data_IF_379234579982
#
_entry.id   IF_379234579982
#
_cell.length_a   1.000
_cell.length_b   1.000
_cell.length_c   1.000
_cell.angle_alpha   90.00
_cell.angle_beta   90.00
_cell.angle_gamma   90.00
#
_symmetry.space_group_name_H-M   'P 1'
#
loop_
_entity.id
_entity.type
_entity.pdbx_description
1 polymer ?
#
# COMPACT_ATOMS: atom_id res chain seq x y z
N UNK A 1 15.44 -3.89 -19.36
CA UNK A 1 16.76 -4.96 -18.52
C UNK A 1 16.28 -5.82 -18.11
N UNK A 2 15.18 -5.64 -16.52
CA UNK A 2 14.47 -6.69 -16.25
C UNK A 2 13.89 -7.19 -17.13
N UNK A 3 13.13 -7.01 -18.09
CA UNK A 3 12.10 -8.09 -18.84
C UNK A 3 13.45 -9.29 -20.05
N UNK A 4 14.39 -8.46 -19.81
CA UNK A 4 15.57 -9.47 -20.86
C UNK A 4 16.38 -10.64 -19.46
N UNK A 5 15.93 -10.35 -18.42
CA UNK A 5 16.15 -11.30 -17.10
C UNK A 5 14.88 -12.34 -16.64
N UNK A 6 13.96 -11.88 -16.59
CA UNK A 6 12.82 -12.54 -16.67
C UNK A 6 12.50 -14.36 -17.49
N UNK A 7 13.64 -14.01 -18.58
CA UNK A 7 13.52 -15.15 -19.30
C UNK A 7 14.45 -16.40 -18.80
N UNK A 8 15.11 -15.94 -17.66
CA UNK A 8 16.29 -17.03 -17.25
C UNK A 8 15.51 -17.79 -15.84
N UNK A 9 15.03 -19.10 -16.14
CA UNK A 9 14.51 -20.07 -15.46
C UNK A 9 15.39 -20.27 -14.05
N UNK A 10 15.48 -19.95 -13.12
CA UNK A 10 15.85 -20.57 -11.61
C UNK A 10 16.48 -19.42 -10.96
N UNK A 11 16.51 -18.25 -11.29
CA UNK A 11 17.31 -17.25 -10.43
C UNK A 11 16.47 -16.61 -9.77
N UNK A 12 16.70 -16.42 -8.53
CA UNK A 12 16.06 -15.38 -7.29
C UNK A 12 15.92 -14.03 -7.79
N UNK A 13 15.14 -13.16 -8.08
CA UNK A 13 15.38 -12.05 -7.96
C UNK A 13 14.79 -11.09 -6.70
N UNK A 14 15.32 -10.12 -5.99
CA UNK A 14 15.02 -9.16 -4.71
C UNK A 14 14.07 -7.73 -5.41
N UNK A 15 13.39 -8.23 -5.00
CA UNK A 15 12.36 -7.13 -5.86
C UNK A 15 11.04 -6.80 -4.54
N UNK A 16 10.99 -5.49 -4.62
CA UNK A 16 9.59 -4.94 -3.39
C UNK A 16 8.45 -4.19 -4.49
N UNK A 17 7.39 -4.77 -4.82
CA UNK A 17 6.80 -3.65 -5.57
C UNK A 17 5.63 -3.07 -4.59
N UNK A 18 5.58 -3.19 -3.38
CA UNK A 18 4.33 -1.90 -2.75
C UNK A 18 5.34 -2.11 -1.28
N UNK A 19 5.28 -0.37 -1.21
CA UNK A 19 6.34 0.23 0.11
C UNK A 19 6.00 1.59 0.21
N UNK A 20 6.09 2.00 1.28
CA UNK A 20 5.53 3.62 1.93
C UNK A 20 6.01 3.82 2.28
N UNK A 21 6.07 5.89 2.16
CA UNK A 21 6.91 6.52 2.78
C UNK A 21 6.62 7.76 3.57
N UNK A 22 7.17 8.47 3.80
CA UNK A 22 6.78 9.36 4.81
C UNK A 22 5.84 10.48 4.20
N UNK A 23 5.44 10.39 2.90
CA UNK A 23 4.41 10.96 2.09
C UNK A 23 3.11 10.02 2.38
N UNK A 24 2.88 9.17 2.68
CA UNK A 24 1.80 8.58 3.68
C UNK A 24 1.81 8.41 5.29
N UNK A 25 2.20 7.12 5.56
CA UNK A 25 2.03 6.56 6.79
C UNK A 25 3.45 5.38 7.03
N UNK A 26 4.45 5.71 5.99
CA UNK A 26 5.92 5.13 6.09
C UNK A 26 6.75 5.95 7.05
N UNK A 27 7.94 5.19 7.34
CA UNK A 27 9.23 5.86 8.31
C UNK A 27 10.18 6.76 7.42
N UNK A 28 10.59 6.21 6.12
CA UNK A 28 11.68 6.72 5.75
C UNK A 28 10.73 7.53 4.07
N UNK A 29 11.54 8.56 4.66
CA UNK A 29 11.55 9.54 2.53
C UNK A 29 11.77 8.54 2.21
N UNK A 30 11.28 9.22 0.86
CA UNK A 30 12.00 8.46 -0.47
C UNK A 30 13.30 8.12 -0.68
N UNK A 31 14.42 8.72 -0.41
CA UNK A 31 15.29 8.71 -0.17
C UNK A 31 16.30 7.75 0.75
N UNK A 32 16.07 7.68 1.52
CA UNK A 32 16.50 7.07 2.53
C UNK A 32 15.75 5.44 2.44
N UNK A 33 14.11 5.47 2.24
CA UNK A 33 13.94 3.95 1.24
C UNK A 33 14.61 3.34 0.26
N UNK A 34 15.05 4.26 -0.35
CA UNK A 34 15.55 3.59 -1.92
C UNK A 34 17.16 3.56 -1.68
N UNK A 35 17.77 4.04 -0.69
CA UNK A 35 19.20 3.52 -0.02
C UNK A 35 19.40 2.39 0.59
N UNK A 36 18.43 2.74 1.54
CA UNK A 36 18.34 0.94 2.27
C UNK A 36 17.90 -0.51 1.16
N UNK A 37 17.00 0.08 0.29
CA UNK A 37 16.60 -0.82 -0.70
C UNK A 37 17.98 -1.44 -1.78
N UNK A 38 19.05 -0.37 -1.91
CA UNK A 38 20.10 -0.59 -2.58
C UNK A 38 21.08 -1.68 -1.99
N UNK A 39 21.34 -0.95 -0.65
CA UNK A 39 22.44 -1.42 0.28
C UNK A 39 21.92 -3.18 0.84
N UNK A 40 20.39 -3.45 0.50
CA UNK A 40 20.20 -4.66 0.72
C UNK A 40 20.05 -5.36 -0.29
N UNK A 41 20.03 -4.69 -1.43
CA UNK A 41 19.99 -5.88 -2.77
C UNK A 41 19.00 -6.00 -3.78
N UNK A 42 18.05 -5.19 -3.05
CA UNK A 42 16.88 -4.86 -4.06
C UNK A 42 17.26 -4.53 -5.38
N UNK A 43 16.69 -5.21 -6.48
CA UNK A 43 16.98 -4.39 -7.78
C UNK A 43 15.57 -3.95 -8.34
N UNK A 44 14.63 -3.97 -7.99
CA UNK A 44 13.19 -3.28 -8.53
C UNK A 44 12.47 -3.02 -7.70
N UNK A 45 12.08 -1.73 -7.02
CA UNK A 45 11.39 -1.21 -6.18
C UNK A 45 10.02 -0.59 -6.47
N UNK A 46 8.71 -0.55 -5.93
CA UNK A 46 7.85 0.61 -6.58
C UNK A 46 7.84 1.51 -5.18
N UNK A 47 7.23 2.42 -4.79
CA UNK A 47 6.34 3.22 -3.67
C UNK A 47 5.14 3.85 -4.31
N UNK A 48 4.64 3.12 -3.40
CA UNK A 48 2.93 3.29 -3.51
C UNK A 48 2.53 4.01 -2.51
N UNK A 49 2.47 4.70 -1.76
CA UNK A 49 2.01 5.90 -1.07
C UNK A 49 0.52 5.66 -1.05
N UNK A 50 0.28 5.64 0.26
CA UNK A 50 -1.57 5.73 0.48
C UNK A 50 -1.92 7.04 0.22
N UNK A 51 -3.13 6.57 -1.39
CA UNK A 51 -3.73 7.62 -1.69
C UNK A 51 -2.81 9.03 -1.86
N UNK A 52 -1.72 9.04 -2.03
CA UNK A 52 -0.50 10.11 -2.63
C UNK A 52 0.39 9.43 -3.37
N UNK A 53 0.88 10.63 -4.07
CA UNK A 53 1.94 10.71 -5.30
C UNK A 53 2.95 11.40 -5.07
N UNK A 54 2.92 12.30 -4.15
CA UNK A 54 3.59 13.95 -3.83
C UNK A 54 5.58 13.24 -4.13
N UNK A 55 5.73 12.27 -3.27
CA UNK A 55 6.88 11.81 -3.01
C UNK A 55 7.43 11.09 -4.61
N UNK A 56 6.62 11.07 -5.09
CA UNK A 56 7.57 10.20 -6.23
C UNK A 56 8.53 11.18 -7.62
N UNK A 57 8.31 12.06 -7.28
CA UNK A 57 9.31 13.13 -8.39
C UNK A 57 10.50 13.29 -7.05
N UNK A 58 10.57 12.87 -5.47
CA UNK A 58 11.79 13.17 -4.76
C UNK A 58 12.56 11.53 -5.16
N UNK A 59 11.58 10.35 -5.59
CA UNK A 59 11.67 9.02 -5.58
C UNK A 59 12.21 9.01 -6.75
N UNK A 60 12.13 9.57 -7.72
CA UNK A 60 12.81 9.07 -9.01
C UNK A 60 13.96 9.84 -9.25
N UNK A 61 14.28 10.92 -8.78
CA UNK A 61 15.56 11.74 -8.41
C UNK A 61 16.38 10.58 -7.75
N UNK A 62 15.97 10.47 -6.99
CA UNK A 62 16.96 9.65 -5.97
C UNK A 62 16.99 7.98 -6.48
N UNK A 63 16.31 7.24 -7.27
CA UNK A 63 16.33 6.51 -7.45
C UNK A 63 17.81 6.25 -8.97
N UNK A 64 17.77 7.20 -9.77
CA UNK A 64 18.64 8.36 -11.09
C UNK A 64 20.05 7.61 -10.35
N UNK A 65 20.12 8.48 -8.73
CA UNK A 65 21.26 8.58 -8.24
C UNK A 65 21.70 7.82 -7.38
N UNK A 66 21.17 6.77 -6.67
CA UNK A 66 21.61 5.90 -6.25
C UNK A 66 21.79 4.79 -7.45
N UNK A 67 20.98 4.50 -8.44
CA UNK A 67 21.35 3.67 -9.20
C UNK A 67 20.25 2.30 -9.14
N UNK A 68 19.18 2.48 -8.72
CA UNK A 68 18.26 1.27 -8.45
C UNK A 68 16.80 1.58 -9.50
N UNK A 69 16.27 0.52 -9.88
CA UNK A 69 14.67 0.31 -10.91
C UNK A 69 13.93 0.85 -9.58
N UNK A 70 13.43 1.89 -10.50
CA UNK A 70 11.93 2.26 -9.52
C UNK A 70 10.58 2.15 -10.67
N UNK A 71 9.88 2.02 -9.89
CA UNK A 71 8.71 1.91 -10.76
C UNK A 71 7.22 3.07 -9.74
N UNK A 72 7.06 3.87 -10.54
CA UNK A 72 5.97 5.29 -9.52
C UNK A 72 5.04 4.60 -9.75
N UNK A 73 4.02 4.30 -8.07
CA UNK A 73 2.68 3.79 -8.03
C UNK A 73 1.96 5.00 -7.04
N UNK A 74 1.32 3.95 -6.41
CA UNK A 74 -0.01 4.50 -5.49
C UNK A 74 -0.68 3.48 -4.95
N UNK A 75 -0.80 3.21 -3.46
CA UNK A 75 -1.96 2.60 -3.01
C UNK A 75 -3.41 3.19 -2.84
N UNK A 76 -4.33 2.94 -3.97
CA UNK A 76 -5.73 3.72 -3.21
C UNK A 76 -6.63 2.37 -2.52
N UNK A 77 -6.91 3.23 -1.25
CA UNK A 77 -7.84 3.19 -0.39
C UNK A 77 -9.46 2.98 -0.77
N UNK A 78 -9.90 2.35 -0.73
CA UNK A 78 -11.25 2.05 -1.31
C UNK A 78 -12.02 1.60 -0.39
N UNK A 79 -14.01 2.12 -1.37
CA UNK A 79 -15.01 1.41 -0.66
C UNK A 79 -15.25 0.46 -0.80
N UNK A 80 -15.05 -0.41 0.54
CA UNK A 80 -15.72 -2.11 0.97
C UNK A 80 -15.41 -2.00 2.57
N UNK A 81 -16.88 -2.83 2.96
CA UNK A 81 -16.92 -3.18 3.86
C UNK A 81 -14.96 -3.45 4.71
N UNK A 82 -14.26 -4.20 3.77
CA UNK A 82 -13.30 -4.62 4.62
C UNK A 82 -12.22 -3.21 3.89
N UNK A 83 -10.91 -3.21 4.38
CA UNK A 83 -9.75 -2.80 3.55
C UNK A 83 -9.45 -3.36 2.55
N UNK A 84 -10.03 -3.11 1.50
CA UNK A 84 -9.55 -3.41 0.02
C UNK A 84 -8.94 -1.99 -0.28
N UNK A 85 -7.58 -2.21 -1.07
CA UNK A 85 -6.78 -1.56 -1.64
C UNK A 85 -6.35 -2.04 -2.60
N UNK A 86 -6.47 -1.03 -4.08
CA UNK A 86 -5.54 -0.97 -5.21
C UNK A 86 -4.27 -0.57 -5.59
N UNK A 87 -3.02 -1.18 -6.13
CA UNK A 87 -2.16 -0.71 -6.19
C UNK A 87 -1.89 -0.42 -7.89
N UNK A 88 -1.45 0.70 -7.80
CA UNK A 88 -1.23 1.85 -9.68
C UNK A 88 0.05 1.12 -9.50
N UNK A 89 0.55 0.71 -10.40
CA UNK A 89 1.96 0.69 -10.86
C UNK A 89 2.33 1.17 -12.44
N UNK A 90 3.57 2.10 -12.21
CA UNK A 90 4.01 2.39 -13.46
C UNK A 90 3.29 3.67 -13.89
N UNK A 91 1.79 4.51 -13.46
CA UNK A 91 1.72 5.48 -13.07
C UNK A 91 2.72 6.67 -13.54
N UNK A 92 1.69 7.21 -14.45
CA UNK A 92 2.20 8.80 -14.68
C UNK A 92 2.49 9.92 -13.34
N UNK A 93 2.98 10.06 -12.63
CA UNK A 93 2.49 11.27 -11.82
C UNK A 93 2.14 12.53 -11.84
N UNK A 94 2.95 12.83 -13.77
CA UNK A 94 1.70 14.18 -13.96
C UNK A 94 0.84 14.06 -14.39
N UNK A 95 0.13 13.30 -14.59
CA UNK A 95 -1.66 13.35 -15.04
C UNK A 95 -2.64 13.74 -13.81
N UNK A 96 -2.88 14.86 -14.57
CA UNK A 96 -3.62 15.59 -13.85
C UNK A 96 -4.99 15.34 -13.63
N UNK A 97 -5.33 14.26 -13.49
CA UNK A 97 -7.15 13.74 -13.41
C UNK A 97 -6.40 12.95 -11.74
N UNK A 98 -5.37 12.41 -11.75
CA UNK A 98 -4.91 11.50 -10.69
C UNK A 98 -4.56 12.70 -10.02
N UNK A 99 -3.94 13.30 -10.16
CA UNK A 99 -3.24 14.67 -9.35
C UNK A 99 -4.35 15.38 -8.24
N UNK A 100 -5.21 15.42 -9.38
CA UNK A 100 -6.80 16.00 -8.82
C UNK A 100 -7.65 15.28 -8.10
N UNK A 101 -7.31 14.12 -8.00
CA UNK A 101 -8.16 12.98 -7.14
C UNK A 101 -7.14 12.91 -5.66
N UNK A 102 -5.85 12.62 -5.48
CA UNK A 102 -4.84 12.35 -4.89
C UNK A 102 -4.97 13.81 -3.72
N UNK A 103 -5.41 15.18 -4.40
CA UNK A 103 -5.57 15.89 -3.29
C UNK A 103 -7.14 15.71 -2.92
N UNK A 104 -8.15 14.99 -3.28
CA UNK A 104 -9.06 15.02 -3.14
C UNK A 104 -9.31 13.85 -1.54
N UNK A 105 -8.74 13.16 -2.16
CA UNK A 105 -7.90 11.83 -1.20
C UNK A 105 -7.31 12.37 0.10
N UNK A 106 -6.28 13.41 0.07
CA UNK A 106 -5.78 14.06 1.33
C UNK A 106 -6.83 14.86 1.82
N UNK A 107 -7.42 15.64 1.47
CA UNK A 107 -8.40 16.37 2.32
C UNK A 107 -9.42 15.40 3.07
N UNK A 108 -9.95 14.59 2.07
CA UNK A 108 -10.58 13.34 2.77
C UNK A 108 -10.40 12.79 4.53
N UNK A 109 -8.77 12.46 3.85
CA UNK A 109 -7.95 12.12 5.04
C UNK A 109 -7.73 12.58 6.24
N UNK A 110 -8.00 13.84 6.26
CA UNK A 110 -7.32 15.46 7.34
C UNK A 110 -9.06 15.39 7.66
N UNK A 111 -10.28 15.35 6.83
CA UNK A 111 -11.62 15.67 7.61
C UNK A 111 -11.69 14.25 8.87
N UNK A 112 -10.73 13.39 8.42
CA UNK A 112 -11.13 11.89 8.84
C UNK A 112 -10.30 11.74 10.15
N UNK A 113 -9.18 12.68 10.31
CA UNK A 113 -7.93 12.85 11.22
C UNK A 113 -9.07 13.87 12.44
N UNK A 114 -9.72 14.78 11.86
CA UNK A 114 -10.08 15.81 12.76
C UNK A 114 -11.32 14.83 13.31
N UNK A 115 -12.09 14.25 12.85
CA UNK A 115 -13.36 12.58 13.45
C UNK A 115 -12.19 11.89 14.60
N UNK A 116 -11.59 11.51 13.81
CA UNK A 116 -10.36 10.92 14.99
C UNK A 116 -10.06 11.12 16.38
N UNK A 117 -9.65 13.03 16.42
CA UNK A 117 -9.42 13.53 17.68
C UNK A 117 -10.28 14.20 18.08
N UNK A 118 -11.98 14.18 17.43
CA UNK A 118 -12.98 14.26 18.15
C UNK A 118 -13.33 12.58 19.06
N UNK A 119 -12.91 11.56 18.14
CA UNK A 119 -13.45 10.50 19.22
C UNK A 119 -12.95 10.25 20.14
N UNK A 120 -11.32 10.15 19.90
CA UNK A 120 -10.47 10.23 21.24
C UNK A 120 -10.48 11.25 22.53
N UNK A 121 -10.78 12.23 21.77
CA UNK A 121 -10.89 13.13 23.00
C UNK A 121 -12.12 12.57 23.80
N UNK A 122 -13.58 12.46 22.86
CA UNK A 122 -14.78 11.86 24.25
C UNK A 122 -14.53 10.74 25.19
N UNK A 123 -13.44 10.16 24.97
CA UNK A 123 -12.37 8.73 25.69
C UNK A 123 -11.33 8.97 26.47
N UNK A 124 -11.24 10.20 26.55
CA UNK A 124 -10.46 10.74 27.81
C UNK A 124 -9.15 10.66 27.66
N UNK A 125 -8.83 10.42 25.69
CA UNK A 125 -7.24 10.65 25.16
C UNK A 125 -7.43 11.95 24.41
N UNK A 126 -6.67 13.49 25.07
CA UNK A 126 -6.74 14.61 24.39
C UNK A 126 -5.97 14.41 23.23
N UNK A 127 -6.22 14.83 22.25
CA UNK A 127 -5.14 15.10 21.33
C UNK A 127 -5.95 15.89 20.51
N UNK A 128 -5.10 16.70 19.62
CA UNK A 128 -4.95 17.57 18.89
C UNK A 128 -4.62 17.38 17.25
N UNK A 129 -5.30 18.22 15.91
CA UNK A 129 -4.46 18.39 15.04
C UNK A 129 -3.46 18.68 14.30
N UNK A 130 -2.57 19.58 15.48
CA UNK A 130 -1.24 19.87 15.55
C UNK A 130 -0.35 18.59 15.96
N UNK A 131 -1.06 18.16 16.85
CA UNK A 131 -0.27 16.99 17.64
C UNK A 131 0.13 16.10 17.15
N UNK A 132 -0.99 15.93 16.05
CA UNK A 132 -0.68 14.65 15.08
C UNK A 132 -0.11 14.40 13.67
N UNK A 133 -0.11 16.18 13.60
CA UNK A 133 1.10 16.82 12.63
C UNK A 133 2.11 16.57 12.86
N UNK A 134 2.95 16.89 13.76
CA UNK A 134 4.09 16.50 14.36
C UNK A 134 4.23 15.20 14.55
N UNK A 135 3.46 14.11 14.62
CA UNK A 135 3.85 12.72 14.94
C UNK A 135 4.00 12.40 13.61
N UNK A 136 3.18 12.76 12.23
CA UNK A 136 2.95 12.38 10.78
C UNK A 136 4.04 12.63 9.96
N UNK A 137 4.64 14.07 10.47
CA UNK A 137 6.02 14.26 9.61
C UNK A 137 5.49 14.75 7.94
N UNK A 138 4.90 14.32 7.64
CA UNK A 138 4.12 13.95 6.16
C UNK A 138 2.88 15.07 6.21
N UNK A 139 2.21 14.68 4.31
CA UNK A 139 1.29 15.42 3.87
C UNK A 139 0.34 14.71 4.89
N UNK A 140 0.37 13.47 4.38
CA UNK A 140 -1.52 11.99 4.59
C UNK A 140 -1.03 11.89 5.87
N UNK A 141 -2.20 11.85 6.93
CA UNK A 141 -2.72 11.66 7.95
C UNK A 141 -3.23 10.42 8.09
N UNK A 142 -2.80 9.10 8.83
CA UNK A 142 -3.03 8.02 8.74
C UNK A 142 -3.65 7.42 10.33
N UNK A 143 -4.29 6.03 10.47
CA UNK A 143 -4.14 5.91 11.92
C UNK A 143 -3.21 5.50 12.65
N UNK A 144 -2.35 5.32 11.51
CA UNK A 144 -1.05 4.89 12.53
C UNK A 144 -0.23 5.75 13.19
N UNK A 145 -0.30 7.08 12.69
CA UNK A 145 -0.04 8.24 13.48
C UNK A 145 -0.83 8.51 14.74
N UNK A 146 -1.99 7.99 14.73
CA UNK A 146 -2.37 8.27 16.33
C UNK A 146 -2.27 7.39 17.29
N UNK A 147 -2.30 5.93 16.53
CA UNK A 147 -1.14 4.96 17.43
C UNK A 147 -0.87 5.18 17.65
N UNK A 148 0.88 5.92 16.99
CA UNK A 148 2.07 6.26 17.41
C UNK A 148 1.93 7.10 18.64
N UNK A 149 1.23 8.22 18.37
CA UNK A 149 1.16 9.60 19.81
C UNK A 149 0.48 8.58 20.64
N UNK A 150 -0.84 7.69 20.59
CA UNK A 150 -1.14 7.59 22.16
C UNK A 150 0.34 6.51 22.75
N UNK A 151 0.78 5.97 21.73
CA UNK A 151 1.62 5.01 22.34
C UNK A 151 2.62 6.04 23.30
N UNK A 152 3.31 7.06 22.25
CA UNK A 152 4.86 7.95 23.04
C UNK A 152 3.70 8.97 24.14
N UNK A 153 2.84 9.06 23.89
CA UNK A 153 2.05 9.53 25.53
C UNK A 153 1.85 8.86 26.82
N UNK A 154 1.84 7.68 26.14
CA UNK A 154 1.47 6.34 27.37
C UNK A 154 -0.01 6.10 27.75
N UNK A 155 -1.17 6.34 26.71
CA UNK A 155 -1.95 6.06 26.51
C UNK A 155 -2.36 4.17 26.45
N UNK A 156 -1.54 4.12 25.57
CA UNK A 156 -1.34 2.36 25.30
C UNK A 156 0.16 1.85 25.40
N UNK A 157 0.58 0.50 25.43
CA UNK A 157 1.80 -0.03 25.34
C UNK A 157 2.23 -0.39 24.50
N UNK A 158 1.41 -0.09 23.22
CA UNK A 158 1.94 -0.16 21.83
C UNK A 158 1.07 0.05 20.99
N UNK A 159 1.23 -0.19 19.53
CA UNK A 159 0.50 0.39 18.12
C UNK A 159 -0.78 -0.43 18.39
N UNK A 160 -0.60 -1.67 18.25
CA UNK A 160 -1.14 -2.67 18.14
C UNK A 160 -2.38 -2.70 19.17
N UNK A 161 -2.14 -2.50 20.25
CA UNK A 161 -3.01 -2.09 21.44
C UNK A 161 -3.94 -0.67 21.04
N UNK A 162 -3.26 0.05 20.92
CA UNK A 162 -4.34 1.16 20.18
C UNK A 162 -4.95 0.60 18.99
N UNK A 163 -4.83 0.11 17.98
CA UNK A 163 -5.89 -0.45 16.78
C UNK A 163 -7.11 -0.93 17.60
N UNK A 164 -6.42 -2.09 18.43
CA UNK A 164 -7.52 -3.46 19.24
C UNK A 164 -8.33 -2.63 20.20
N UNK A 165 -8.26 -1.58 20.53
CA UNK A 165 -8.88 -0.88 21.85
C UNK A 165 -9.73 0.01 21.51
N UNK A 166 -9.19 0.79 20.36
CA UNK A 166 -9.62 2.46 19.87
C UNK A 166 -9.70 2.71 18.45
N UNK A 167 -8.92 2.26 17.61
CA UNK A 167 -8.76 3.09 16.29
C UNK A 167 -9.17 1.68 15.36
N UNK A 168 -9.60 0.37 15.39
CA UNK A 168 -10.21 -0.29 14.89
C UNK A 168 -11.01 -1.35 15.29
N UNK A 169 -12.19 -0.67 16.33
CA UNK A 169 -13.59 -1.06 16.96
C UNK A 169 -14.70 -0.80 15.92
N UNK A 170 -16.30 -1.86 16.58
CA UNK A 170 -17.30 -1.26 15.83
C UNK A 170 -17.71 0.23 16.11
N UNK A 171 -17.14 0.98 17.47
CA UNK A 171 -17.70 2.35 17.43
C UNK A 171 -17.23 3.23 16.61
N UNK A 172 -15.34 3.27 16.64
CA UNK A 172 -14.87 3.77 15.55
C UNK A 172 -15.57 3.39 14.21
N UNK A 173 -16.12 2.44 13.70
CA UNK A 173 -15.53 2.36 12.75
C UNK A 173 -17.66 3.38 12.17
N UNK A 174 -18.43 3.11 13.18
CA UNK A 174 -19.88 3.79 13.16
C UNK A 174 -19.36 5.38 13.36
N UNK A 175 -18.00 5.96 13.88
CA UNK A 175 -18.15 6.95 14.03
C UNK A 175 -17.13 7.83 13.23
N UNK A 176 -16.31 7.02 12.86
CA UNK A 176 -15.29 7.73 12.07
C UNK A 176 -15.41 7.06 10.62
N UNK A 177 -15.43 7.75 9.57
CA UNK A 177 -15.55 7.35 8.21
C UNK A 177 -14.99 8.39 7.11
N UNK A 178 -14.61 7.89 6.02
CA UNK A 178 -14.26 8.92 5.09
C UNK A 178 -15.00 8.25 3.85
N UNK A 179 -15.11 9.23 2.86
CA UNK A 179 -15.18 8.79 1.06
C UNK A 179 -13.94 8.46 0.82
N UNK A 180 -14.00 7.00 0.22
CA UNK A 180 -13.37 6.35 -0.72
C UNK A 180 -13.54 6.07 -2.01
N UNK A 181 -13.37 6.04 -2.98
CA UNK A 181 -13.51 5.58 -4.35
C UNK A 181 -14.41 4.05 -4.43
N UNK A 182 -14.78 3.42 -5.11
CA UNK A 182 -15.13 1.98 -5.04
C UNK A 182 -13.88 1.33 -5.88
N UNK A 183 -13.84 0.31 -6.15
CA UNK A 183 -12.65 -0.83 -6.25
C UNK A 183 -12.50 -0.15 -7.98
N UNK A 184 -13.84 -0.10 -8.77
CA UNK A 184 -13.94 -0.03 -10.05
C UNK A 184 -13.16 1.42 -10.35
N UNK A 185 -13.88 2.24 -9.77
CA UNK A 185 -13.16 3.74 -9.65
C UNK A 185 -11.84 4.09 -9.86
N UNK A 186 -10.81 3.15 -8.86
CA UNK A 186 -9.59 3.15 -8.45
C UNK A 186 -8.64 2.71 -9.72
N UNK A 187 -9.49 1.49 -10.23
CA UNK A 187 -8.99 0.70 -11.72
C UNK A 187 -8.83 1.60 -12.82
N UNK A 188 -10.00 2.14 -13.09
CA UNK A 188 -10.58 3.35 -13.83
C UNK A 188 -9.19 4.25 -13.67
N UNK A 189 -9.27 5.07 -12.51
CA UNK A 189 -8.20 6.02 -12.25
C UNK A 189 -6.53 5.63 -12.43
N UNK A 190 -6.48 4.53 -12.08
CA UNK A 190 -4.90 4.09 -12.46
C UNK A 190 -4.70 3.73 -13.94
N UNK A 191 -5.73 3.45 -14.43
CA UNK A 191 -6.19 3.25 -15.58
C UNK A 191 -5.79 4.93 -16.68
N UNK A 192 -6.31 5.73 -16.37
CA UNK A 192 -6.68 6.88 -17.09
C UNK A 192 -4.91 7.38 -16.57
N UNK A 193 -4.52 7.44 -15.82
CA UNK A 193 -2.79 7.53 -15.54
C UNK A 193 -1.90 6.91 -15.72
N UNK A 194 -2.53 5.81 -17.10
CA UNK A 194 -1.51 4.59 -17.66
C UNK A 194 -1.03 3.51 -17.12
N UNK A 195 -1.34 3.69 -15.67
CA UNK A 195 -0.78 2.46 -14.77
C UNK A 195 -1.42 1.00 -14.67
N UNK A 196 -0.90 0.29 -13.87
CA UNK A 196 -1.80 -1.14 -13.92
C UNK A 196 -2.17 -1.31 -12.88
N UNK A 197 -3.61 -1.61 -12.62
CA UNK A 197 -4.39 -2.07 -11.50
C UNK A 197 -3.92 -3.28 -11.10
N UNK A 198 -3.52 -3.42 -9.47
CA UNK A 198 -2.99 -4.97 -8.81
C UNK A 198 -4.21 -5.18 -7.60
N UNK A 199 -4.79 -6.01 -7.19
CA UNK A 199 -4.91 -6.01 -5.85
C UNK A 199 -4.39 -6.14 -4.87
N UNK A 200 -4.18 -5.49 -4.05
CA UNK A 200 -3.45 -5.42 -2.94
C UNK A 200 -3.70 -6.68 -2.02
N UNK A 201 -2.79 -7.16 -1.44
CA UNK A 201 -2.75 -7.99 -0.24
C UNK A 201 -4.35 -8.89 0.01
N UNK A 202 -4.68 -9.77 -1.26
CA UNK A 202 -5.94 -10.08 -1.12
C UNK A 202 -6.16 -11.02 0.00
N UNK A 203 -5.30 -11.78 1.03
CA UNK A 203 -5.46 -12.78 2.03
C UNK A 203 -5.51 -12.07 3.07
N UNK A 204 -5.74 -10.78 3.13
CA UNK A 204 -6.25 -9.89 4.41
C UNK A 204 -7.68 -9.90 4.45
N UNK A 205 -8.22 -9.66 3.47
CA UNK A 205 -9.82 -9.95 3.63
C UNK A 205 -10.39 -10.72 3.78
N UNK A 206 -11.42 -10.90 4.89
CA UNK A 206 -12.12 -11.70 5.92
C UNK A 206 -13.31 -12.33 4.81
N UNK A 207 -12.94 -12.85 4.06
CA UNK A 207 -13.86 -13.73 3.07
C UNK A 207 -13.19 -15.15 2.99
N UNK A 208 -14.25 -16.27 2.47
CA UNK A 208 -14.17 -17.17 2.67
C UNK A 208 -13.65 -16.88 0.64
N UNK A 209 -13.05 -18.41 0.71
CA UNK A 209 -12.24 -18.84 -0.60
C UNK A 209 -13.27 -18.60 -1.98
N UNK A 210 -14.15 -19.20 -1.92
CA UNK A 210 -15.07 -18.49 -2.76
C UNK A 210 -15.35 -17.22 -3.06
N UNK A 211 -15.93 -16.54 -2.04
CA UNK A 211 -16.17 -14.64 -1.90
C UNK A 211 -14.61 -13.94 -2.25
N UNK A 212 -13.53 -14.34 -2.44
CA UNK A 212 -12.51 -14.09 -2.88
C UNK A 212 -12.40 -14.17 -4.05
N UNK A 213 -12.25 -15.50 -4.55
CA UNK A 213 -12.04 -15.33 -6.16
C UNK A 213 -13.32 -14.76 -6.97
N UNK A 214 -14.66 -15.15 -6.49
CA UNK A 214 -15.53 -13.69 -7.04
C UNK A 214 -15.27 -12.44 -7.04
N UNK A 215 -14.22 -11.98 -5.97
CA UNK A 215 -14.58 -11.09 -5.93
C UNK A 215 -13.24 -10.72 -7.06
N UNK A 216 -11.88 -10.54 -7.10
CA UNK A 216 -11.04 -11.33 -7.64
C UNK A 216 -12.20 -11.24 -9.49
N UNK A 217 -12.80 -12.46 -9.73
CA UNK A 217 -13.20 -12.09 -10.89
C UNK A 217 -14.06 -10.77 -11.17
N UNK A 218 -14.72 -10.36 -10.34
CA UNK A 218 -15.51 -8.89 -10.64
C UNK A 218 -14.31 -7.93 -10.74
N UNK A 219 -13.60 -7.64 -10.12
CA UNK A 219 -12.61 -6.43 -10.43
C UNK A 219 -12.07 -6.74 -11.83
N UNK A 220 -11.59 -8.04 -12.32
CA UNK A 220 -11.36 -8.94 -13.25
C UNK A 220 -12.43 -8.31 -14.59
N UNK A 221 -13.23 -8.27 -14.53
CA UNK A 221 -14.32 -7.94 -15.42
C UNK A 221 -14.04 -6.39 -15.84
N UNK A 222 -14.03 -6.08 -14.19
CA UNK A 222 -14.15 -4.46 -14.80
C UNK A 222 -12.60 -3.51 -15.31
N UNK A 223 -11.54 -4.53 -15.39
CA UNK A 223 -10.00 -4.18 -15.94
C UNK A 223 -8.81 -4.52 -14.92
N UNK A 224 -8.99 -5.27 -13.70
CA UNK A 224 -7.61 -5.52 -13.10
C UNK A 224 -7.05 -6.09 -13.37
N UNK A 225 -5.75 -5.80 -13.54
CA UNK A 225 -4.52 -6.64 -14.42
C UNK A 225 -3.92 -7.33 -13.78
N UNK A 226 -3.37 -7.07 -12.32
CA UNK A 226 -2.53 -7.79 -11.42
C UNK A 226 -3.33 -8.42 -9.93
N UNK A 227 -2.83 -9.44 -9.31
CA UNK A 227 -3.18 -9.43 -8.16
C UNK A 227 -1.88 -10.02 -7.52
N UNK A 228 -1.77 -9.36 -5.93
CA UNK A 228 -0.35 -9.35 -5.11
C UNK A 228 -0.19 -11.02 -4.62
N UNK A 229 -0.05 -11.82 -5.04
CA UNK A 229 -0.10 -13.21 -5.13
C UNK A 229 0.95 -13.50 -3.79
N UNK A 230 2.20 -12.90 -3.71
CA UNK A 230 3.20 -13.11 -3.10
C UNK A 230 3.85 -11.68 -1.82
N UNK A 231 3.09 -12.04 -0.54
CA UNK A 231 2.97 -10.44 0.34
C UNK A 231 3.66 -11.31 1.57
N UNK A 232 4.29 -10.54 2.33
CA UNK A 232 4.93 -10.90 3.67
C UNK A 232 4.35 -11.60 4.54
N UNK A 233 3.06 -11.79 4.41
CA UNK A 233 1.86 -12.21 5.60
C UNK A 233 1.06 -13.29 5.16
N UNK A 234 1.55 -13.33 3.63
CA UNK A 234 0.44 -14.87 3.41
C UNK A 234 1.65 -15.83 3.72
N UNK A 235 0.56 -17.15 3.88
CA UNK A 235 1.38 -18.34 3.77
C UNK A 235 1.68 -18.88 2.57
N UNK A 236 2.53 -19.99 2.53
CA UNK A 236 2.62 -20.89 1.47
C UNK A 236 1.48 -21.55 0.67
N UNK A 237 0.69 -21.88 1.53
CA UNK A 237 -0.75 -22.50 0.99
C UNK A 237 -1.47 -20.77 0.59
N UNK A 238 -1.52 -19.64 1.15
CA UNK A 238 -2.35 -19.13 0.35
C UNK A 238 -1.62 -17.66 -0.93
N UNK A 239 -0.52 -18.00 -0.68
CA UNK A 239 -0.09 -17.91 -2.35
C UNK A 239 0.20 -18.39 -3.55
N UNK A 240 0.20 -19.97 -2.90
CA UNK A 240 -0.56 -20.87 -4.15
C UNK A 240 -1.48 -20.56 -4.42
N UNK A 241 -2.69 -20.60 -3.81
CA UNK A 241 -4.05 -20.45 -4.26
C UNK A 241 -4.13 -18.74 -4.93
N UNK A 242 -3.28 -17.84 -4.38
CA UNK A 242 -3.28 -16.79 -5.55
C UNK A 242 -2.91 -17.00 -6.92
N UNK A 243 -1.68 -17.57 -6.97
CA UNK A 243 -1.27 -17.77 -8.19
C UNK A 243 -1.92 -18.66 -9.09
N UNK A 244 -2.73 -19.69 -7.91
CA UNK A 244 -3.68 -20.40 -9.34
C UNK A 244 -4.99 -19.68 -9.87
N UNK A 245 -5.46 -18.73 -8.92
CA UNK A 245 -6.66 -17.68 -9.66
C UNK A 245 -6.17 -16.60 -9.98
N UNK A 246 -4.60 -16.13 -10.27
CA UNK A 246 -4.12 -15.28 -11.34
C UNK A 246 -4.19 -15.98 -12.75
N UNK A 247 -3.82 -16.89 -12.94
CA UNK A 247 -3.60 -18.05 -13.51
C UNK A 247 -4.54 -18.25 -14.39
N UNK A 248 -5.84 -18.29 -13.25
CA UNK A 248 -6.78 -18.77 -14.28
C UNK A 248 -8.07 -18.00 -14.59
N UNK A 249 -7.41 -16.44 -14.03
CA UNK A 249 -8.37 -15.39 -14.91
C UNK A 249 -7.48 -14.63 -16.24
N UNK A 250 -6.21 -14.91 -16.10
CA UNK A 250 -4.88 -14.36 -17.02
C UNK A 250 -4.49 -13.55 -16.40
N UNK A 251 -4.27 -13.01 -15.25
CA UNK A 251 -4.07 -11.97 -14.22
C UNK A 251 -2.40 -12.34 -13.92
N UNK A 252 -2.13 -10.61 -14.08
CA UNK A 252 -0.75 -10.68 -13.83
C UNK A 252 -0.26 -11.16 -12.34
N UNK A 253 1.12 -11.70 -11.71
CA UNK A 253 1.15 -12.33 -10.55
C UNK A 253 2.25 -10.70 -9.84
N UNK A 254 2.28 -10.11 -9.21
CA UNK A 254 3.02 -9.04 -7.95
C UNK A 254 3.78 -9.57 -6.60
N UNK A 255 4.58 -9.21 -6.13
CA UNK A 255 5.13 -9.13 -4.85
C UNK A 255 5.05 -8.25 -4.42
N UNK A 256 5.13 -8.16 -2.52
CA UNK A 256 5.33 -6.78 -2.24
C UNK A 256 5.34 -7.04 -0.58
N UNK A 257 6.28 -6.39 0.09
CA UNK A 257 6.43 -6.54 1.44
C UNK A 257 5.12 -5.87 2.41
N UNK A 258 4.78 -4.51 1.80
CA UNK A 258 3.72 -3.20 2.36
C UNK A 258 4.94 -2.62 3.71
N UNK A 259 6.25 -2.72 3.21
CA UNK A 259 6.63 -2.03 4.55
C UNK A 259 6.32 -0.75 4.56
N UNK A 260 6.58 -0.66 5.90
CA UNK A 260 6.28 1.12 6.67
C UNK A 260 7.30 1.35 7.41
N UNK A 261 7.96 0.88 7.68
CA UNK A 261 9.24 0.85 8.60
C UNK A 261 9.52 0.09 9.59
N UNK A 262 9.84 -0.18 10.48
CA UNK A 262 10.36 -1.07 11.70
C UNK A 262 9.73 -0.73 13.04
N UNK A 263 9.53 0.04 13.43
CA UNK A 263 8.09 0.74 14.49
C UNK A 263 6.85 0.74 14.30
N UNK A 264 6.60 1.24 12.44
CA UNK A 264 5.02 0.73 12.32
C UNK A 264 4.97 -0.33 12.10
N UNK A 265 5.59 -1.08 11.53
CA UNK A 265 5.01 -2.52 10.92
C UNK A 265 6.88 -3.43 11.26
N UNK A 266 6.99 -3.53 12.50
CA UNK A 266 8.09 -4.32 13.10
C UNK A 266 8.70 -5.58 12.47
N UNK A 267 7.45 -6.17 11.71
CA UNK A 267 7.60 -7.44 11.75
C UNK A 267 7.33 -8.04 10.15
N UNK A 268 7.99 -7.09 9.14
CA UNK A 268 7.43 -6.46 8.20
C UNK A 268 8.90 -6.14 7.45
N UNK A 269 9.80 -7.18 7.06
CA UNK A 269 11.18 -6.70 6.71
C UNK A 269 10.82 -6.36 5.14
N UNK A 270 11.67 -4.86 4.54
CA UNK A 270 11.71 -4.38 3.24
C UNK A 270 12.25 -5.37 2.13
N UNK A 271 11.66 -5.73 1.55
CA UNK A 271 11.84 -7.15 0.08
C UNK A 271 11.37 -8.19 0.20
N UNK A 272 11.07 -8.51 -1.09
CA UNK A 272 10.75 -10.05 -1.41
C UNK A 272 11.89 -10.78 -1.82
N UNK A 273 12.40 -11.95 -1.67
CA UNK A 273 12.75 -12.69 -2.58
C UNK A 273 12.34 -13.71 -3.51
N UNK A 274 12.11 -13.76 -4.47
CA UNK A 274 11.20 -14.60 -5.57
C UNK A 274 11.68 -15.04 -6.75
N UNK A 275 11.46 -16.08 -7.32
CA UNK A 275 11.95 -16.71 -8.17
C UNK A 275 10.77 -16.49 -9.09
N UNK A 276 11.29 -15.94 -10.70
CA UNK A 276 11.02 -15.39 -11.57
C UNK A 276 9.88 -16.31 -12.18
N UNK A 277 9.93 -17.82 -11.79
CA UNK A 277 8.71 -18.49 -12.21
C UNK A 277 7.75 -18.22 -11.62
N UNK A 278 7.62 -17.52 -9.91
CA UNK A 278 6.42 -17.24 -9.65
C UNK A 278 5.98 -15.67 -10.11
N UNK A 279 6.58 -15.25 -10.46
CA UNK A 279 6.30 -13.48 -11.20
C UNK A 279 5.55 -14.00 -12.76
N UNK A 280 4.68 -14.65 -12.68
CA UNK A 280 4.02 -15.07 -14.33
C UNK A 280 3.24 -13.57 -14.50
N UNK A 281 3.86 -13.14 -15.59
CA UNK A 281 3.12 -12.16 -16.26
C UNK A 281 3.58 -10.49 -15.63
N UNK A 282 3.83 -10.54 -14.81
CA UNK A 282 4.64 -9.37 -13.91
C UNK A 282 5.11 -8.35 -14.98
N UNK A 283 5.39 -8.87 -16.16
CA UNK A 283 5.62 -7.61 -17.45
C UNK A 283 4.40 -7.05 -17.84
N UNK A 284 3.33 -7.61 -17.78
CA UNK A 284 1.63 -6.91 -17.53
C UNK A 284 1.99 -5.34 -16.64
N UNK A 285 2.84 -5.46 -15.43
CA UNK A 285 2.64 -4.36 -14.42
C UNK A 285 3.91 -3.62 -14.30
N UNK A 286 4.55 -3.52 -14.82
CA UNK A 286 6.12 -3.30 -15.36
C UNK A 286 6.59 -2.29 -16.41
#
# INVERSE_FOLDING_TARGET
MINERIEKTGVEIHIDLHTHTTYSDGELTPYELLSEAKKIGIELIAITDHDNIAGLAEARKAAEEIGIEFIPGIEISTQELEEVHILGLGIDETNEALRQKCQEFTDSRERRAEMICAFLNRRNIPVTMEEIREVAEGEVIGRPHFALYMERNGYVANCPEAFARYLNTPAFHAEVNRQKPSPEEAIELIHQAGGKAVLAHPGLLKKNWYEVEMFIKTLKDVGLDGVECIYQKHTPATEKKFLELAKKYNLATTCGSDFHGVHVKPDVPLGMKVSEERLANVALVV
#
